data_IF_566656642507
#
_entry.id   IF_566656642507
#
_cell.length_a   1.000
_cell.length_b   1.000
_cell.length_c   1.000
_cell.angle_alpha   90.00
_cell.angle_beta   90.00
_cell.angle_gamma   90.00
#
_symmetry.space_group_name_H-M   'P 1'
#
loop_
_entity.id
_entity.type
_entity.pdbx_description
1 polymer ?
#
# COMPACT_ATOMS: atom_id res chain seq x y z
N UNK A 1 6.61 -1.19 -6.24
CA UNK A 1 5.94 -0.31 -8.17
C UNK A 1 7.51 -0.02 -8.65
N UNK A 2 7.61 -0.73 -9.83
CA UNK A 2 9.37 -0.62 -10.39
C UNK A 2 9.13 0.62 -10.53
N UNK A 3 10.89 0.71 -10.43
CA UNK A 3 11.30 2.34 -10.28
C UNK A 3 12.26 2.77 -11.84
N UNK A 4 12.03 1.54 -12.71
CA UNK A 4 12.79 1.18 -13.52
C UNK A 4 12.12 1.27 -14.88
N UNK A 5 11.96 2.24 -15.83
CA UNK A 5 10.84 2.82 -17.14
C UNK A 5 11.11 2.27 -18.48
N UNK A 6 10.30 2.05 -19.09
CA UNK A 6 10.47 1.58 -20.85
C UNK A 6 9.46 2.62 -21.40
N UNK A 7 9.92 3.32 -22.58
CA UNK A 7 8.98 4.10 -23.25
C UNK A 7 7.72 4.89 -22.21
N UNK A 8 8.53 5.58 -20.95
CA UNK A 8 7.39 6.14 -19.94
C UNK A 8 6.77 5.54 -19.09
N UNK A 9 6.85 4.20 -19.58
CA UNK A 9 6.40 2.83 -18.64
C UNK A 9 6.75 2.10 -17.87
N UNK A 10 6.46 1.73 -16.63
CA UNK A 10 6.89 0.53 -15.55
C UNK A 10 7.18 -0.28 -16.39
N UNK A 11 8.24 -1.03 -16.66
CA UNK A 11 8.87 -2.18 -16.80
C UNK A 11 8.39 -3.88 -15.73
N UNK A 12 7.58 -4.24 -16.18
CA UNK A 12 7.08 -5.54 -14.95
C UNK A 12 8.59 -6.56 -14.90
N UNK A 13 7.86 -6.85 -13.71
CA UNK A 13 9.26 -7.92 -12.91
C UNK A 13 8.19 -8.87 -11.62
N UNK A 14 9.07 -9.79 -11.51
CA UNK A 14 7.97 -10.72 -10.53
C UNK A 14 7.59 -10.24 -9.53
N UNK A 15 8.32 -9.08 -8.66
CA UNK A 15 8.21 -8.88 -8.13
C UNK A 15 7.13 -7.54 -7.41
N UNK A 16 6.89 -6.99 -8.94
CA UNK A 16 6.51 -5.50 -9.12
C UNK A 16 4.54 -5.74 -8.14
N UNK A 17 4.41 -6.65 -7.88
CA UNK A 17 2.81 -6.60 -7.07
C UNK A 17 1.67 -6.60 -8.13
N UNK A 18 1.71 -6.14 -9.38
CA UNK A 18 0.39 -6.07 -10.17
C UNK A 18 -0.62 -7.24 -10.47
N UNK A 19 -1.95 -6.94 -10.39
CA UNK A 19 -3.04 -7.78 -10.81
C UNK A 19 -3.18 -7.55 -12.10
N UNK A 20 -3.02 -8.10 -13.26
CA UNK A 20 -3.83 -8.20 -14.80
C UNK A 20 -4.87 -8.79 -14.59
N UNK A 21 -6.24 -8.12 -14.47
CA UNK A 21 -7.40 -8.44 -15.11
C UNK A 21 -7.96 -7.99 -16.59
N UNK A 22 -8.67 -9.28 -16.60
CA UNK A 22 -9.45 -9.23 -18.22
C UNK A 22 -10.33 -8.18 -17.92
N UNK A 23 -10.57 -7.48 -18.71
CA UNK A 23 -12.60 -7.25 -18.85
C UNK A 23 -13.05 -8.62 -19.73
N UNK A 24 -14.25 -8.47 -19.60
CA UNK A 24 -15.42 -9.50 -19.85
C UNK A 24 -14.95 -9.87 -21.30
N UNK A 25 -14.61 -10.63 -22.06
CA UNK A 25 -15.18 -11.76 -23.30
C UNK A 25 -14.61 -13.07 -22.94
N UNK A 26 -13.89 -13.55 -22.04
CA UNK A 26 -13.70 -15.00 -21.85
C UNK A 26 -15.06 -16.21 -21.43
N UNK A 27 -16.15 -15.62 -22.59
CA UNK A 27 -16.94 -17.11 -22.72
C UNK A 27 -16.26 -18.55 -22.77
N UNK A 28 -16.68 -19.12 -21.59
CA UNK A 28 -16.68 -20.27 -21.36
C UNK A 28 -17.91 -21.10 -21.53
N UNK A 29 -18.32 -22.37 -21.77
CA UNK A 29 -19.38 -23.26 -21.94
C UNK A 29 -19.41 -23.83 -20.06
N UNK A 30 -20.36 -23.40 -19.70
CA UNK A 30 -20.73 -23.97 -17.96
C UNK A 30 -21.93 -24.68 -18.32
N UNK A 31 -21.32 -26.52 -18.06
CA UNK A 31 -22.61 -27.19 -17.96
C UNK A 31 -23.55 -27.35 -17.24
N UNK A 32 -25.04 -26.94 -17.55
CA UNK A 32 -26.14 -27.34 -16.97
C UNK A 32 -27.03 -28.24 -17.10
N UNK A 33 -27.74 -28.80 -16.56
CA UNK A 33 -28.72 -30.52 -16.54
C UNK A 33 -29.20 -30.28 -18.33
N UNK A 34 -30.22 -28.96 -18.89
CA UNK A 34 -30.46 -28.56 -20.47
C UNK A 34 -28.84 -28.53 -21.44
N UNK A 35 -28.31 -28.71 -20.68
CA UNK A 35 -26.55 -28.13 -22.16
C UNK A 35 -26.01 -27.09 -21.39
N UNK A 36 -24.44 -27.55 -22.53
CA UNK A 36 -23.77 -25.95 -22.17
C UNK A 36 -24.06 -24.76 -22.42
N UNK A 37 -24.13 -23.48 -21.25
CA UNK A 37 -24.15 -22.22 -21.64
C UNK A 37 -23.23 -21.49 -21.61
N UNK A 38 -22.92 -20.77 -22.44
CA UNK A 38 -21.88 -19.66 -22.99
C UNK A 38 -21.79 -19.05 -21.85
N UNK A 39 -20.98 -18.54 -20.90
CA UNK A 39 -20.92 -17.55 -19.79
C UNK A 39 -19.70 -16.65 -19.48
N UNK A 40 -19.84 -15.80 -19.88
CA UNK A 40 -18.58 -14.68 -19.94
C UNK A 40 -18.13 -14.64 -18.21
N UNK A 41 -16.71 -14.63 -18.17
CA UNK A 41 -15.50 -14.82 -17.14
C UNK A 41 -15.00 -13.44 -17.01
N UNK A 42 -14.81 -12.98 -15.89
CA UNK A 42 -13.84 -11.51 -15.40
C UNK A 42 -12.25 -13.03 -15.09
N UNK A 43 -10.80 -13.11 -15.93
CA UNK A 43 -9.58 -13.56 -15.60
C UNK A 43 -9.25 -12.81 -14.67
N UNK A 44 -8.11 -13.07 -13.89
CA UNK A 44 -6.89 -12.48 -13.07
C UNK A 44 -5.92 -12.97 -13.13
N UNK A 45 -4.44 -12.80 -13.21
CA UNK A 45 -3.41 -13.19 -13.14
C UNK A 45 -1.75 -12.20 -12.44
N UNK A 46 -1.41 -12.63 -11.69
CA UNK A 46 -0.50 -11.75 -10.90
C UNK A 46 0.87 -12.05 -10.85
N UNK A 47 1.45 -10.77 -11.16
CA UNK A 47 2.84 -10.70 -11.38
C UNK A 47 3.87 -11.64 -10.86
N UNK A 48 3.67 -11.73 -9.18
CA UNK A 48 3.95 -12.74 -8.31
C UNK A 48 3.96 -14.40 -9.15
N UNK A 49 3.51 -14.78 -10.19
CA UNK A 49 2.89 -16.53 -10.97
C UNK A 49 4.13 -15.86 -11.96
N UNK A 50 4.70 -15.26 -12.35
CA UNK A 50 6.04 -14.63 -13.76
C UNK A 50 6.85 -16.29 -13.72
N UNK A 51 6.83 -16.49 -14.66
CA UNK A 51 7.71 -17.72 -15.18
C UNK A 51 8.01 -17.58 -16.71
N UNK A 52 9.21 -18.24 -16.94
CA UNK A 52 10.17 -17.59 -17.71
C UNK A 52 10.44 -16.10 -17.86
N UNK A 53 10.44 -15.29 -17.37
CA UNK A 53 11.42 -13.80 -17.18
C UNK A 53 12.83 -14.39 -17.45
N UNK A 54 13.07 -13.17 -16.97
CA UNK A 54 14.70 -12.98 -17.73
C UNK A 54 15.80 -14.01 -16.79
N UNK A 55 16.94 -14.30 -17.28
CA UNK A 55 17.77 -15.03 -15.98
C UNK A 55 18.53 -14.58 -16.13
N UNK A 56 19.07 -13.48 -16.21
CA UNK A 56 20.71 -12.88 -16.19
C UNK A 56 20.44 -11.10 -15.61
N UNK A 57 19.36 -10.63 -15.85
CA UNK A 57 18.48 -9.29 -16.12
C UNK A 57 18.04 -9.55 -14.74
N UNK A 58 17.66 -8.49 -13.62
CA UNK A 58 16.40 -8.23 -12.70
C UNK A 58 16.33 -6.62 -12.25
N UNK A 59 15.20 -6.57 -11.90
CA UNK A 59 14.97 -5.09 -11.48
C UNK A 59 14.69 -5.68 -10.00
N UNK A 60 15.32 -4.89 -9.30
CA UNK A 60 14.72 -5.07 -7.43
C UNK A 60 14.69 -6.65 -7.23
N UNK A 61 16.05 -6.87 -7.55
CA UNK A 61 16.21 -8.39 -7.48
C UNK A 61 15.31 -9.80 -7.79
N UNK A 62 14.62 -9.42 -8.71
CA UNK A 62 13.69 -10.15 -9.04
C UNK A 62 13.60 -10.27 -10.86
N UNK A 63 13.33 -11.13 -11.10
CA UNK A 63 13.45 -11.70 -12.76
C UNK A 63 12.42 -10.59 -13.51
N UNK A 64 12.56 -9.64 -14.69
CA UNK A 64 11.96 -9.03 -15.85
C UNK A 64 11.04 -9.72 -16.59
N UNK A 65 10.26 -9.09 -16.68
CA UNK A 65 9.43 -10.11 -17.60
C UNK A 65 9.41 -9.34 -19.15
N UNK A 66 9.34 -10.61 -20.22
CA UNK A 66 10.00 -10.06 -21.38
C UNK A 66 8.66 -10.28 -22.44
N UNK A 67 8.87 -10.04 -23.45
CA UNK A 67 7.42 -10.53 -24.64
C UNK A 67 7.31 -12.17 -24.50
N UNK A 68 8.33 -12.81 -24.30
CA UNK A 68 8.59 -14.07 -24.59
C UNK A 68 8.18 -14.88 -22.79
N UNK A 69 8.14 -14.34 -21.69
CA UNK A 69 7.70 -14.65 -20.78
C UNK A 69 5.66 -15.00 -20.40
N UNK A 70 5.31 -15.40 -19.58
CA UNK A 70 4.00 -15.77 -19.28
C UNK A 70 3.57 -15.57 -17.28
N UNK A 71 2.55 -15.52 -16.85
CA UNK A 71 2.02 -15.77 -15.76
C UNK A 71 1.75 -17.09 -15.56
N UNK A 72 2.20 -17.59 -15.24
CA UNK A 72 1.89 -19.52 -14.93
C UNK A 72 0.29 -19.58 -15.27
N UNK A 73 -0.43 -19.29 -14.23
CA UNK A 73 -1.74 -18.94 -13.93
C UNK A 73 -2.75 -17.94 -13.88
N UNK A 74 -4.26 -18.00 -14.83
CA UNK A 74 -4.91 -17.01 -15.04
C UNK A 74 -6.21 -17.86 -14.62
N UNK A 75 -6.97 -17.12 -13.46
CA UNK A 75 -8.08 -17.87 -12.86
C UNK A 75 -9.49 -16.77 -12.96
N UNK A 76 -10.31 -17.35 -12.89
CA UNK A 76 -11.55 -16.38 -12.50
C UNK A 76 -12.89 -17.57 -13.46
N UNK A 77 -12.62 -18.42 -14.20
CA UNK A 77 -12.94 -19.23 -15.25
C UNK A 77 -13.44 -20.43 -14.89
N UNK A 78 -13.32 -20.65 -13.65
CA UNK A 78 -13.39 -22.16 -12.84
C UNK A 78 -14.79 -23.14 -12.90
N UNK A 79 -15.53 -22.57 -13.47
CA UNK A 79 -17.20 -22.84 -13.23
C UNK A 79 -17.51 -23.30 -14.60
N UNK A 80 -16.62 -22.85 -15.90
CA UNK A 80 -16.64 -23.24 -17.45
C UNK A 80 -15.91 -24.34 -17.51
N UNK A 81 -16.57 -25.49 -17.35
CA UNK A 81 -14.77 -26.67 -16.80
C UNK A 81 -15.47 -27.07 -18.65
N UNK A 82 -16.55 -27.12 -19.22
CA UNK A 82 -16.15 -27.08 -20.43
C UNK A 82 -15.66 -26.60 -21.55
N UNK A 83 -14.48 -26.09 -20.83
CA UNK A 83 -13.95 -24.75 -21.90
C UNK A 83 -14.53 -23.38 -22.52
N UNK A 84 -13.23 -22.75 -22.57
CA UNK A 84 -13.80 -21.65 -23.42
C UNK A 84 -14.28 -22.15 -24.95
N UNK A 85 -15.57 -20.97 -25.33
CA UNK A 85 -16.49 -21.10 -26.13
C UNK A 85 -15.28 -21.40 -27.99
N UNK A 86 -13.95 -20.53 -27.87
CA UNK A 86 -13.42 -21.00 -28.98
C UNK A 86 -12.11 -21.63 -28.47
N UNK A 87 -11.49 -21.25 -27.22
CA UNK A 87 -10.12 -21.83 -26.72
C UNK A 87 -10.33 -23.60 -26.59
N UNK A 88 -11.40 -23.89 -26.19
CA UNK A 88 -11.65 -25.46 -25.38
C UNK A 88 -11.03 -25.68 -24.15
N UNK A 89 -10.46 -24.31 -23.81
CA UNK A 89 -9.31 -24.11 -22.64
C UNK A 89 -9.99 -24.17 -20.86
N UNK A 90 -9.28 -24.82 -19.82
CA UNK A 90 -10.14 -24.50 -18.81
C UNK A 90 -8.85 -24.09 -18.00
N UNK A 91 -9.19 -23.01 -17.17
CA UNK A 91 -7.71 -22.30 -16.83
C UNK A 91 -6.67 -22.02 -17.34
N UNK A 92 -5.45 -21.35 -17.60
CA UNK A 92 -4.44 -21.40 -18.52
C UNK A 92 -3.60 -20.29 -17.86
N UNK A 93 -2.42 -19.63 -19.01
CA UNK A 93 -1.27 -18.74 -18.56
C UNK A 93 -1.91 -17.62 -19.10
N UNK A 94 -1.28 -16.57 -18.79
CA UNK A 94 -1.37 -15.34 -19.00
C UNK A 94 -0.18 -14.89 -19.69
N UNK A 95 0.04 -14.22 -21.04
CA UNK A 95 0.87 -13.73 -22.09
C UNK A 95 0.61 -12.53 -22.30
N UNK A 96 2.00 -11.29 -22.78
CA UNK A 96 1.31 -10.29 -23.32
C UNK A 96 1.49 -10.32 -24.59
N UNK A 97 0.48 -9.68 -25.17
CA UNK A 97 0.94 -9.41 -26.35
C UNK A 97 1.58 -8.41 -27.51
N UNK A 98 2.41 -7.31 -26.75
CA UNK A 98 3.02 -6.53 -26.80
C UNK A 98 4.29 -6.45 -26.01
N UNK A 99 5.52 -5.80 -25.92
CA UNK A 99 6.07 -5.00 -25.35
C UNK A 99 6.99 -3.81 -25.83
N UNK A 100 7.85 -3.52 -24.94
CA UNK A 100 8.78 -2.53 -25.94
C UNK A 100 9.39 -2.59 -26.33
N UNK A 101 9.71 -1.94 -28.02
CA UNK A 101 10.15 -2.38 -29.08
C UNK A 101 11.93 -1.86 -29.41
N UNK A 102 11.91 -0.74 -28.34
CA UNK A 102 13.49 0.09 -28.59
C UNK A 102 14.21 -0.62 -27.00
N UNK A 103 13.43 -0.71 -26.20
CA UNK A 103 14.19 -1.35 -24.76
C UNK A 103 14.20 -2.95 -24.80
N UNK A 104 15.07 -3.56 -24.92
CA UNK A 104 15.49 -5.14 -25.06
C UNK A 104 16.09 -5.39 -23.76
N UNK A 105 15.84 -7.17 -23.00
CA UNK A 105 16.54 -7.59 -21.99
C UNK A 105 16.57 -9.06 -22.52
N UNK A 106 17.82 -9.77 -22.96
CA UNK A 106 17.86 -10.91 -23.51
C UNK A 106 17.66 -10.81 -24.80
N UNK A 107 17.65 -10.17 -25.51
CA UNK A 107 17.52 -9.96 -26.99
C UNK A 107 15.73 -10.20 -27.17
N UNK A 108 15.05 -9.91 -25.73
CA UNK A 108 13.33 -9.97 -25.98
C UNK A 108 13.30 -8.63 -25.49
N UNK A 109 12.09 -8.04 -26.25
CA UNK A 109 11.32 -6.11 -25.72
C UNK A 109 10.56 -6.71 -23.73
N UNK A 110 11.12 -5.94 -23.37
CA UNK A 110 10.60 -5.87 -21.65
C UNK A 110 9.35 -5.06 -21.90
N UNK A 111 8.36 -6.30 -20.84
CA UNK A 111 7.17 -5.89 -20.77
C UNK A 111 6.72 -5.09 -19.72
N UNK A 112 5.87 -4.03 -20.32
CA UNK A 112 5.64 -2.77 -19.18
C UNK A 112 4.31 -2.68 -18.39
N UNK A 113 3.88 -1.81 -17.47
CA UNK A 113 2.51 -1.39 -17.56
C UNK A 113 1.70 -0.78 -18.40
N UNK A 114 0.38 -1.51 -18.41
CA UNK A 114 -0.12 -1.64 -19.72
C UNK A 114 -0.13 -2.28 -21.07
N UNK A 115 0.74 -2.82 -21.15
CA UNK A 115 1.14 -3.58 -22.26
C UNK A 115 0.21 -4.97 -22.68
N UNK A 116 -0.67 -5.06 -23.32
CA UNK A 116 -1.82 -5.84 -23.70
C UNK A 116 -1.51 -7.22 -23.75
N UNK A 117 -2.29 -7.72 -22.77
CA UNK A 117 -2.45 -8.83 -21.75
C UNK A 117 -3.62 -9.86 -23.24
N UNK A 118 -2.87 -11.37 -22.70
CA UNK A 118 -3.62 -12.73 -23.66
C UNK A 118 -4.06 -13.37 -22.05
N UNK A 119 -4.94 -13.37 -21.31
CA UNK A 119 -5.68 -14.89 -20.49
C UNK A 119 -5.96 -15.76 -21.45
N UNK A 120 -5.67 -16.66 -21.29
CA UNK A 120 -5.97 -18.41 -21.31
C UNK A 120 -6.19 -18.73 -22.41
N UNK A 121 -4.66 -17.48 -23.74
CA UNK A 121 -4.64 -17.65 -24.74
C UNK A 121 -5.59 -17.25 -25.93
N UNK A 122 -7.01 -16.44 -24.99
CA UNK A 122 -7.78 -15.88 -26.03
C UNK A 122 -7.28 -14.23 -26.82
N UNK A 123 -7.65 -14.31 -27.49
CA UNK A 123 -8.13 -12.30 -27.96
C UNK A 123 -7.35 -11.61 -27.32
N UNK A 124 -6.55 -10.15 -27.55
CA UNK A 124 -6.27 -8.76 -26.57
C UNK A 124 -7.64 -8.98 -25.46
N UNK A 125 -8.04 -8.80 -24.47
CA UNK A 125 -8.91 -8.64 -23.41
C UNK A 125 -8.44 -8.28 -22.13
N UNK A 126 -7.38 -7.60 -22.41
CA UNK A 126 -7.34 -6.20 -21.17
C UNK A 126 -7.77 -5.30 -21.41
N UNK A 127 -8.12 -4.96 -20.37
CA UNK A 127 -8.48 -3.08 -20.04
C UNK A 127 -8.31 -2.87 -18.54
N UNK A 128 -7.61 -3.59 -17.30
CA UNK A 128 -7.26 -3.36 -16.36
C UNK A 128 -6.10 -3.64 -15.66
N UNK A 129 -5.28 -3.09 -15.02
CA UNK A 129 -3.99 -3.76 -14.52
C UNK A 129 -4.13 -2.50 -13.37
N UNK A 130 -4.03 -3.17 -12.29
CA UNK A 130 -4.01 -2.67 -10.59
C UNK A 130 -2.77 -3.41 -9.91
N UNK A 131 -2.03 -1.67 -8.99
CA UNK A 131 -1.24 -2.05 -8.94
C UNK A 131 -1.20 -3.06 -7.56
N UNK A 132 -1.74 -3.79 -7.35
CA UNK A 132 -2.07 -4.90 -6.17
C UNK A 132 -2.26 -4.06 -4.78
N UNK A 133 -2.29 -3.28 -4.71
CA UNK A 133 -2.59 -2.28 -3.52
C UNK A 133 -3.95 -1.48 -3.51
N UNK A 134 -4.17 -0.89 -2.75
CA UNK A 134 -5.67 0.12 -2.63
C UNK A 134 -5.66 0.90 -3.33
N UNK A 135 -4.60 1.72 -3.85
CA UNK A 135 -4.57 2.65 -4.72
C UNK A 135 -3.87 3.74 -3.51
N UNK A 136 -4.25 3.84 -2.68
CA UNK A 136 -3.53 4.76 -1.28
C UNK A 136 -2.17 5.38 -1.58
N UNK A 137 -2.26 6.74 -1.66
CA UNK A 137 -0.80 7.24 -1.74
C UNK A 137 -1.22 8.70 -0.81
N UNK A 138 0.27 8.58 -0.02
CA UNK A 138 0.46 9.86 1.25
C UNK A 138 1.50 10.66 0.62
N UNK A 139 1.18 11.99 1.17
CA UNK A 139 1.72 13.02 0.59
C UNK A 139 1.37 13.86 -0.94
N UNK A 140 0.63 13.26 -1.59
CA UNK A 140 -0.10 13.70 -3.00
C UNK A 140 -1.46 14.30 -2.77
N UNK A 141 -2.18 14.26 -1.64
CA UNK A 141 -3.59 14.56 -1.81
C UNK A 141 -3.69 15.92 -1.78
N UNK A 142 -4.81 16.60 -2.12
CA UNK A 142 -4.87 18.08 -2.04
C UNK A 142 -6.15 18.57 -0.95
N UNK A 143 -6.18 19.39 -0.64
CA UNK A 143 -6.49 20.03 0.85
C UNK A 143 -7.19 21.38 0.10
N UNK A 144 -8.54 21.40 0.16
CA UNK A 144 -9.18 22.42 0.01
C UNK A 144 -9.08 23.14 -1.45
N UNK A 145 -8.35 21.71 -2.54
CA UNK A 145 -8.63 22.02 -3.54
C UNK A 145 -6.86 22.51 -4.07
N UNK A 146 -5.85 22.80 -3.13
CA UNK A 146 -4.68 23.31 -3.69
C UNK A 146 -3.74 21.72 -3.64
N UNK A 147 -3.63 22.48 -4.96
CA UNK A 147 -2.44 20.94 -5.51
C UNK A 147 -0.83 21.25 -5.57
N UNK A 148 -0.62 22.22 -4.64
CA UNK A 148 0.65 23.02 -4.72
C UNK A 148 1.09 22.60 -3.21
N UNK A 149 2.43 22.22 -3.51
CA UNK A 149 3.06 22.28 -1.71
C UNK A 149 3.01 23.56 -1.21
N UNK A 150 2.88 23.84 -0.22
CA UNK A 150 3.33 25.35 0.67
C UNK A 150 4.57 25.16 0.64
N UNK A 151 5.51 24.15 0.89
CA UNK A 151 6.84 24.73 1.18
C UNK A 151 7.95 24.41 -0.21
N UNK A 152 7.67 23.96 -0.98
CA UNK A 152 8.33 23.91 -2.05
C UNK A 152 7.82 24.06 -3.30
N UNK A 153 6.36 24.62 -3.44
CA UNK A 153 5.45 25.22 -4.51
C UNK A 153 5.31 24.26 -5.82
N UNK A 154 6.15 22.79 -5.59
CA UNK A 154 6.08 22.16 -6.52
C UNK A 154 4.79 21.24 -6.28
N UNK A 155 4.30 20.26 -7.28
CA UNK A 155 2.82 19.97 -7.55
C UNK A 155 3.37 18.43 -6.49
N UNK A 156 1.53 18.77 -5.79
CA UNK A 156 1.75 17.89 -4.67
C UNK A 156 1.90 16.25 -5.16
N UNK A 157 1.94 16.28 -6.35
CA UNK A 157 1.76 14.71 -7.07
C UNK A 157 3.42 14.61 -7.34
N UNK A 158 4.31 15.30 -6.73
CA UNK A 158 5.77 15.52 -6.72
C UNK A 158 6.31 14.56 -5.05
N UNK A 159 5.29 14.66 -4.18
CA UNK A 159 5.22 14.43 -3.20
C UNK A 159 4.90 12.93 -2.61
N UNK A 160 5.13 11.91 -3.18
CA UNK A 160 4.11 11.37 -3.15
C UNK A 160 4.98 9.68 -2.45
N UNK A 161 4.15 9.25 -1.65
CA UNK A 161 4.66 7.81 -0.63
C UNK A 161 3.93 7.02 -0.96
N UNK A 162 3.97 6.14 -1.67
CA UNK A 162 3.06 5.10 -2.09
C UNK A 162 2.33 4.04 -0.98
N UNK A 163 1.56 3.24 -0.93
CA UNK A 163 0.99 2.37 -0.27
C UNK A 163 1.41 1.11 -2.03
N UNK A 164 2.37 -0.05 -0.88
CA UNK A 164 2.60 -0.90 -1.90
C UNK A 164 1.92 -2.32 -1.53
N UNK A 165 2.07 -3.57 -2.40
CA UNK A 165 1.44 -4.32 -1.67
C UNK A 165 2.81 -5.40 -0.54
N UNK A 166 3.94 -4.72 -0.87
CA UNK A 166 5.21 -4.91 0.31
C UNK A 166 4.82 -4.23 1.16
N UNK A 167 4.51 -2.80 1.87
CA UNK A 167 4.40 -2.11 2.85
C UNK A 167 3.12 -2.82 3.22
N UNK A 168 2.05 -3.05 2.51
CA UNK A 168 1.01 -3.36 3.52
C UNK A 168 0.94 -5.01 3.67
N UNK A 169 1.84 -5.88 3.07
CA UNK A 169 2.00 -7.46 3.70
C UNK A 169 2.87 -6.55 4.81
N UNK A 170 3.81 -5.90 5.27
CA UNK A 170 4.67 -5.81 6.67
C UNK A 170 3.64 -5.11 7.54
N UNK A 171 2.91 -4.22 7.11
CA UNK A 171 1.77 -4.23 8.06
C UNK A 171 0.92 -4.91 8.86
N UNK A 172 0.15 -5.77 7.64
CA UNK A 172 -0.46 -7.13 7.93
C UNK A 172 0.57 -7.91 8.89
N UNK A 173 1.72 -8.50 8.53
CA UNK A 173 2.70 -8.43 9.13
C UNK A 173 2.59 -8.70 11.07
N UNK A 174 2.79 -7.22 10.80
CA UNK A 174 3.03 -6.27 12.61
C UNK A 174 1.43 -6.36 12.96
N UNK A 175 0.37 -6.15 12.38
CA UNK A 175 -1.13 -6.48 12.90
C UNK A 175 -0.96 -7.72 13.60
N UNK A 176 0.17 -8.50 13.23
CA UNK A 176 -0.79 -10.48 13.58
C UNK A 176 -0.07 -10.91 14.74
N UNK A 177 1.51 -9.95 14.77
CA UNK A 177 2.12 -10.04 16.34
C UNK A 177 1.20 -9.21 17.22
N UNK A 178 1.30 -8.05 16.77
CA UNK A 178 0.15 -7.50 17.51
C UNK A 178 -0.84 -8.05 18.56
N UNK A 179 -1.76 -8.72 17.51
CA UNK A 179 -2.66 -9.80 17.91
C UNK A 179 -2.20 -10.65 18.79
N UNK A 180 -0.83 -11.24 18.86
CA UNK A 180 -0.74 -12.08 19.91
C UNK A 180 -0.09 -11.24 21.20
N UNK A 181 0.88 -10.66 20.64
CA UNK A 181 0.64 -9.68 22.08
C UNK A 181 -0.47 -9.42 22.96
N UNK A 182 -1.55 -8.94 21.79
CA UNK A 182 -2.69 -8.39 22.87
C UNK A 182 -3.08 -9.69 23.69
N UNK A 183 -3.36 -10.99 23.15
CA UNK A 183 -3.56 -11.90 23.60
C UNK A 183 -2.96 -12.13 24.78
N UNK A 184 -1.40 -11.89 25.04
CA UNK A 184 -1.02 -12.12 26.05
C UNK A 184 -1.00 -11.35 27.02
N UNK A 185 -0.80 -9.96 26.84
CA UNK A 185 -0.58 -8.65 27.69
C UNK A 185 -1.98 -8.22 27.09
N UNK A 186 -3.27 -7.64 27.76
CA UNK A 186 -4.29 -7.38 27.09
C UNK A 186 -4.16 -6.11 27.43
N UNK A 187 -3.73 -5.50 28.54
CA UNK A 187 -3.88 -3.92 29.13
C UNK A 187 -2.46 -3.16 28.21
N UNK A 188 -1.98 -3.41 28.54
CA UNK A 188 -0.60 -2.83 27.54
C UNK A 188 -0.53 -2.64 26.49
N UNK A 189 -1.49 -3.34 25.41
CA UNK A 189 -1.77 -2.98 23.93
C UNK A 189 -2.88 -2.25 23.77
N UNK A 190 -3.84 -1.60 24.69
CA UNK A 190 -4.95 -0.40 24.50
C UNK A 190 -4.35 0.38 24.97
N UNK A 191 -5.09 1.76 24.08
CA UNK A 191 -5.32 3.02 25.12
C UNK A 191 -6.17 2.97 25.87
N UNK A 192 -6.25 3.73 27.09
CA UNK A 192 -7.45 3.59 27.77
C UNK A 192 -7.46 5.48 27.69
N UNK A 193 -9.12 5.64 27.73
CA UNK A 193 -9.18 7.19 27.65
C UNK A 193 -10.14 7.42 29.06
N UNK A 194 -10.21 8.54 29.84
CA UNK A 194 -11.17 8.36 30.37
C UNK A 194 -12.71 9.23 29.48
N UNK A 195 -14.12 8.95 29.90
CA UNK A 195 -14.95 9.46 29.55
C UNK A 195 -15.49 10.08 30.16
N UNK A 196 -16.40 11.21 30.05
CA UNK A 196 -17.44 12.32 30.36
C UNK A 196 -17.41 12.08 31.93
N UNK A 197 -18.09 10.77 32.25
CA UNK A 197 -18.65 10.22 33.32
C UNK A 197 -17.48 9.18 34.37
N UNK A 198 -16.29 9.32 33.88
CA UNK A 198 -15.03 8.93 35.05
C UNK A 198 -14.71 7.75 34.60
N UNK A 199 -15.71 6.80 33.70
CA UNK A 199 -15.47 5.25 33.42
C UNK A 199 -14.17 5.48 32.57
N UNK A 200 -13.15 4.53 32.53
CA UNK A 200 -12.13 4.02 31.39
C UNK A 200 -12.77 3.45 29.70
N UNK A 201 -12.23 3.90 29.39
CA UNK A 201 -13.06 3.57 27.22
C UNK A 201 -11.58 2.91 26.92
N UNK A 202 -11.87 1.89 25.98
CA UNK A 202 -10.54 1.25 25.39
C UNK A 202 -11.05 1.49 24.04
N UNK A 203 -9.82 2.37 23.56
CA UNK A 203 -9.55 3.00 21.77
C UNK A 203 -8.93 2.04 20.90
N UNK A 204 -9.35 1.97 19.91
CA UNK A 204 -8.13 1.82 18.92
C UNK A 204 -7.23 2.97 18.54
N UNK A 205 -6.37 2.49 17.40
CA UNK A 205 -5.14 3.24 17.36
C UNK A 205 -4.69 2.68 15.80
N UNK A 206 -4.06 3.55 15.48
CA UNK A 206 -3.81 3.62 13.86
C UNK A 206 -2.15 3.16 13.95
N UNK A 207 -1.78 1.79 12.67
CA UNK A 207 -0.21 1.43 12.95
C UNK A 207 0.58 1.72 11.62
N UNK A 208 1.05 1.86 11.25
CA UNK A 208 1.89 2.51 10.49
C UNK A 208 3.29 1.42 9.89
N UNK A 209 3.27 1.08 8.96
CA UNK A 209 4.74 0.91 8.38
C UNK A 209 5.13 1.51 7.12
N UNK A 210 6.42 1.63 7.54
CA UNK A 210 7.21 2.56 5.92
C UNK A 210 8.40 1.44 5.95
N UNK A 211 8.70 1.22 4.79
CA UNK A 211 10.21 1.16 4.14
C UNK A 211 10.50 1.89 3.26
N UNK A 212 11.98 1.95 3.78
CA UNK A 212 13.32 2.71 2.94
C UNK A 212 13.35 2.42 1.74
N UNK A 213 13.96 2.91 1.02
CA UNK A 213 14.23 2.64 -0.67
C UNK A 213 15.09 1.84 -0.83
N UNK A 214 15.79 1.36 -0.34
CA UNK A 214 17.11 0.05 -0.16
C UNK A 214 16.33 -0.94 0.40
N UNK A 215 15.08 -0.85 1.30
CA UNK A 215 14.22 -2.01 1.78
C UNK A 215 15.17 -3.07 3.09
N UNK A 216 15.99 -1.90 3.30
CA UNK A 216 17.15 -2.74 4.23
C UNK A 216 16.70 -1.84 5.58
N UNK A 217 15.56 -0.93 5.75
CA UNK A 217 14.74 -0.79 7.29
C UNK A 217 13.44 -0.62 6.76
N UNK A 218 12.67 -1.56 7.98
CA UNK A 218 11.27 -1.64 7.95
C UNK A 218 11.04 -0.74 9.56
N UNK A 219 10.10 0.55 9.37
CA UNK A 219 9.74 1.33 10.66
C UNK A 219 8.24 1.10 10.67
N UNK A 220 8.26 1.13 11.81
CA UNK A 220 6.79 0.64 12.50
C UNK A 220 6.29 1.91 13.14
N UNK A 221 5.47 2.51 13.43
CA UNK A 221 4.70 3.97 14.58
C UNK A 221 3.34 3.26 14.70
N UNK A 222 2.56 3.99 15.83
CA UNK A 222 1.82 4.06 16.21
C UNK A 222 0.91 4.79 16.13
N UNK A 223 -0.38 5.84 15.59
CA UNK A 223 -0.58 6.99 15.94
C UNK A 223 -0.73 7.13 17.86
N UNK A 224 -0.77 8.44 18.07
CA UNK A 224 -0.79 8.81 19.93
C UNK A 224 0.84 9.62 20.37
N UNK A 225 0.25 10.45 21.01
CA UNK A 225 1.67 11.09 21.62
C UNK A 225 2.27 10.14 22.71
N UNK A 226 2.10 9.07 23.01
CA UNK A 226 2.34 7.73 23.66
C UNK A 226 2.74 6.92 23.03
N UNK A 227 3.70 6.13 23.33
CA UNK A 227 3.38 4.72 23.18
C UNK A 227 3.23 3.76 23.89
N UNK A 228 2.64 2.47 23.95
CA UNK A 228 2.59 1.70 24.40
C UNK A 228 3.13 0.31 24.42
N UNK A 229 3.68 -0.33 25.45
CA UNK A 229 4.86 -1.65 25.83
C UNK A 229 4.36 -2.99 25.04
N UNK A 230 3.06 -2.86 24.69
CA UNK A 230 2.48 -4.09 23.66
C UNK A 230 2.72 -3.89 22.52
N UNK A 231 2.68 -2.97 22.26
CA UNK A 231 2.69 -2.36 20.48
C UNK A 231 4.81 -2.45 20.61
N UNK A 232 5.42 -1.77 21.43
CA UNK A 232 6.89 -2.14 21.12
C UNK A 232 7.46 -3.25 21.64
N UNK A 233 6.95 -4.24 22.06
CA UNK A 233 7.11 -5.45 22.01
C UNK A 233 6.75 -6.15 21.17
N UNK A 234 5.85 -5.99 20.09
CA UNK A 234 5.01 -6.40 19.10
C UNK A 234 6.26 -6.24 18.04
N UNK A 235 6.91 -4.89 18.06
CA UNK A 235 7.83 -4.67 16.97
C UNK A 235 9.56 -5.19 17.16
N UNK A 236 9.67 -5.37 18.30
CA UNK A 236 10.58 -6.01 18.69
C UNK A 236 10.90 -7.22 19.08
N UNK A 237 9.88 -8.08 18.87
CA UNK A 237 9.52 -9.42 18.47
C UNK A 237 10.20 -9.59 17.09
N UNK A 238 9.45 -8.59 15.79
CA UNK A 238 9.78 -8.92 14.86
C UNK A 238 11.19 -8.34 13.94
N UNK A 239 11.56 -7.01 15.25
CA UNK A 239 13.19 -7.06 14.60
C UNK A 239 13.61 -8.29 15.29
N UNK A 240 13.58 -8.81 16.33
CA UNK A 240 14.88 -9.98 16.64
C UNK A 240 14.76 -11.18 15.44
N UNK A 241 13.36 -10.95 14.94
CA UNK A 241 13.03 -12.30 13.70
C UNK A 241 13.94 -11.84 12.28
N UNK A 242 13.89 -10.51 11.91
CA UNK A 242 13.79 -10.21 10.82
C UNK A 242 14.92 -9.17 10.70
N UNK A 243 15.78 -8.40 11.54
CA UNK A 243 16.83 -7.20 11.75
C UNK A 243 16.69 -6.29 11.09
N UNK A 244 15.68 -5.84 10.60
CA UNK A 244 15.37 -4.51 9.35
C UNK A 244 14.31 -3.66 10.74
N UNK A 245 13.11 -3.96 11.53
CA UNK A 245 12.16 -3.60 12.17
C UNK A 245 13.16 -2.52 13.36
N UNK A 246 12.67 -1.28 13.15
CA UNK A 246 12.61 0.05 13.74
C UNK A 246 11.33 0.75 14.25
N UNK A 247 11.20 0.93 15.80
CA UNK A 247 10.12 1.22 16.37
C UNK A 247 10.53 2.81 16.25
N UNK A 248 9.26 3.74 15.84
CA UNK A 248 9.87 5.06 15.92
C UNK A 248 8.58 5.59 17.05
N UNK A 249 9.24 6.44 17.56
CA UNK A 249 8.60 7.40 18.70
C UNK A 249 7.67 8.39 18.39
N UNK A 250 6.81 9.00 18.95
CA UNK A 250 6.04 10.22 18.94
C UNK A 250 6.80 11.14 18.97
N UNK A 251 6.83 12.30 17.51
CA UNK A 251 7.10 13.32 17.79
C UNK A 251 6.70 14.12 18.89
N UNK A 252 7.89 15.09 19.40
CA UNK A 252 7.34 16.07 20.08
C UNK A 252 5.97 17.17 20.04
N UNK A 253 5.64 18.23 20.88
CA UNK A 253 4.89 19.13 20.70
C UNK A 253 5.70 20.09 19.65
N UNK A 254 6.94 20.42 20.07
CA UNK A 254 7.54 21.45 19.80
C UNK A 254 8.66 20.75 18.71
N UNK A 255 8.85 19.48 18.19
CA UNK A 255 9.83 19.09 17.24
C UNK A 255 10.04 19.96 15.98
N UNK A 256 11.13 19.81 15.31
CA UNK A 256 11.52 20.57 13.85
C UNK A 256 11.45 18.59 13.77
N UNK A 257 10.65 19.21 11.99
CA UNK A 257 10.61 17.99 11.04
C UNK A 257 11.61 18.26 9.89
N UNK A 258 11.90 18.25 9.08
CA UNK A 258 13.02 17.44 8.41
C UNK A 258 12.73 16.69 7.09
N UNK A 259 13.21 17.64 6.03
CA UNK A 259 12.48 16.47 4.43
C UNK A 259 13.78 16.43 4.07
N UNK A 260 13.90 15.44 2.82
CA UNK A 260 14.91 15.36 1.56
C UNK A 260 15.16 16.74 1.18
N UNK A 261 15.17 18.19 0.79
CA UNK A 261 15.68 19.17 0.73
C UNK A 261 16.33 19.95 1.40
N UNK A 262 16.19 19.45 3.09
CA UNK A 262 17.25 19.91 3.87
C UNK A 262 16.36 21.28 4.36
N UNK A 263 15.34 21.05 4.61
CA UNK A 263 14.40 22.15 5.31
C UNK A 263 14.08 21.59 6.91
N UNK A 264 13.74 22.58 7.97
CA UNK A 264 13.57 22.36 9.23
C UNK A 264 11.99 23.06 9.27
N UNK A 265 11.38 22.44 9.44
CA UNK A 265 10.02 22.95 9.76
C UNK A 265 9.47 22.69 10.94
N UNK A 266 9.33 23.62 11.81
CA UNK A 266 8.32 23.53 13.49
C UNK A 266 7.25 22.87 13.58
N UNK A 267 6.91 22.23 14.03
CA UNK A 267 6.00 21.27 13.68
C UNK A 267 4.52 22.22 14.39
N UNK A 268 4.74 23.38 14.98
CA UNK A 268 4.02 24.38 15.46
C UNK A 268 3.19 25.31 14.43
N UNK A 269 3.95 25.37 13.20
CA UNK A 269 3.66 26.02 11.89
C UNK A 269 2.46 25.75 11.53
N UNK A 270 2.18 24.26 11.58
CA UNK A 270 1.01 23.22 11.28
C UNK A 270 -0.15 23.48 12.53
N UNK A 271 -0.10 23.77 13.28
CA UNK A 271 -1.64 24.15 14.09
C UNK A 271 -1.82 25.29 13.75
N UNK A 272 -1.26 26.48 13.36
CA UNK A 272 -1.63 27.93 13.66
C UNK A 272 -2.65 27.82 12.60
N UNK A 273 -2.69 26.80 11.12
CA UNK A 273 -3.36 26.59 9.88
C UNK A 273 -5.17 26.13 9.97
N UNK A 274 -5.29 25.57 10.89
CA UNK A 274 -6.28 24.75 11.23
C UNK A 274 -6.99 23.82 10.56
N UNK A 275 -5.51 23.12 9.83
CA UNK A 275 -5.68 22.34 9.00
C UNK A 275 -6.53 21.14 9.24
N UNK A 276 -6.94 20.60 10.40
CA UNK A 276 -7.85 19.28 10.26
C UNK A 276 -8.03 19.33 12.27
N UNK A 277 -8.94 18.38 12.80
CA UNK A 277 -8.82 18.00 14.16
C UNK A 277 -7.80 17.41 15.01
N UNK A 278 -6.63 16.60 14.30
CA UNK A 278 -5.88 16.17 14.58
C UNK A 278 -4.20 16.59 14.47
N UNK A 279 -3.44 16.38 16.36
CA UNK A 279 -2.55 17.15 16.06
C UNK A 279 -1.34 16.51 15.22
N UNK A 280 -0.90 17.85 14.54
CA UNK A 280 0.61 17.52 13.83
C UNK A 280 1.76 17.01 14.57
N UNK A 281 2.33 15.60 13.56
CA UNK A 281 2.74 14.76 14.33
C UNK A 281 2.64 13.79 15.17
N UNK A 282 1.36 13.26 15.66
CA UNK A 282 1.24 12.25 16.50
C UNK A 282 0.51 11.21 15.71
N UNK A 283 -0.04 11.41 14.58
CA UNK A 283 -0.37 10.34 13.18
C UNK A 283 0.92 9.35 13.14
N UNK A 284 0.84 8.25 12.84
CA UNK A 284 2.07 6.87 12.39
C UNK A 284 2.72 7.66 11.38
N UNK A 285 1.89 7.86 10.25
CA UNK A 285 2.70 8.66 8.94
C UNK A 285 4.22 9.70 9.66
N UNK A 286 3.22 10.51 9.91
CA UNK A 286 4.51 11.59 10.42
C UNK A 286 5.76 10.97 11.02
N UNK A 287 5.66 10.51 12.01
CA UNK A 287 6.78 9.66 12.82
C UNK A 287 7.82 8.53 11.97
N UNK A 288 6.35 7.98 11.29
CA UNK A 288 7.41 6.96 10.40
C UNK A 288 8.49 8.01 9.43
N UNK A 289 7.91 8.87 8.73
CA UNK A 289 8.72 9.76 7.84
C UNK A 289 9.94 10.57 8.29
N UNK A 290 9.56 10.98 9.41
CA UNK A 290 10.88 11.27 10.37
C UNK A 290 11.50 10.81 10.55
N UNK A 291 11.40 9.76 10.98
CA UNK A 291 12.46 8.52 12.08
C UNK A 291 13.17 8.37 10.69
N UNK A 292 13.08 7.54 9.98
CA UNK A 292 13.87 7.41 8.32
C UNK A 292 14.38 8.09 8.05
N UNK A 293 14.03 9.72 7.96
CA UNK A 293 15.35 10.51 6.83
C UNK A 293 16.20 11.04 8.47
N UNK A 294 15.78 10.69 9.42
CA UNK A 294 16.67 11.37 10.41
C UNK A 294 17.85 10.02 10.51
N UNK A 295 17.15 8.78 9.99
CA UNK A 295 18.23 8.07 10.06
C UNK A 295 19.08 7.57 8.98
N UNK A 296 18.85 8.95 7.78
CA UNK A 296 19.66 9.11 6.27
C UNK A 296 18.87 8.50 5.66
N UNK A 297 17.84 7.64 6.00
CA UNK A 297 17.22 6.88 5.49
C UNK A 297 15.74 7.19 4.59
N UNK A 298 15.79 6.92 2.80
CA UNK A 298 14.83 8.16 2.00
C UNK A 298 13.34 6.80 1.92
N UNK A 299 12.24 7.43 2.58
CA UNK A 299 11.19 6.71 2.34
C UNK A 299 10.84 6.42 0.65
N UNK A 300 10.26 5.10 1.12
CA UNK A 300 9.39 4.63 -0.46
C UNK A 300 8.27 3.91 -0.69
N UNK A 301 7.63 3.15 0.56
CA UNK A 301 6.11 3.47 0.57
C UNK A 301 5.76 3.29 2.26
N UNK A 302 4.84 3.46 2.63
CA UNK A 302 3.90 3.03 3.67
C UNK A 302 2.55 2.46 3.33
N UNK A 303 2.30 2.21 4.27
CA UNK A 303 0.72 1.75 4.86
C UNK A 303 0.06 1.41 6.44
N UNK A 304 -1.11 2.66 6.30
CA UNK A 304 -1.03 2.53 7.83
C UNK A 304 -2.48 1.66 8.05
N UNK A 305 -3.18 1.64 9.22
CA UNK A 305 -4.02 0.35 8.85
C UNK A 305 -4.41 0.40 10.23
N UNK A 306 -6.49 -0.06 10.45
CA UNK A 306 -6.62 0.55 11.67
C UNK A 306 -6.70 -0.47 12.50
N UNK A 307 -6.18 -0.66 13.75
CA UNK A 307 -6.18 -1.51 14.87
C UNK A 307 -7.17 -1.51 16.20
N UNK A 308 -7.96 -2.48 15.98
CA UNK A 308 -8.97 -3.05 16.96
C UNK A 308 -9.18 -3.85 17.02
N UNK A 309 -8.79 -4.73 18.29
CA UNK A 309 -8.86 -6.14 18.68
C UNK A 309 -10.19 -6.51 19.14
N UNK A 310 -10.72 -7.81 18.91
CA UNK A 310 -12.02 -8.54 19.14
C UNK A 310 -12.26 -7.91 20.72
N UNK A 311 -11.30 -8.02 21.86
CA UNK A 311 -11.47 -8.15 23.12
C UNK A 311 -12.03 -6.95 22.87
N UNK A 312 -12.28 -5.93 22.89
CA UNK A 312 -12.68 -4.19 22.43
C UNK A 312 -13.70 -4.81 22.02
N UNK A 313 -14.66 -5.73 21.69
CA UNK A 313 -16.30 -5.93 22.05
C UNK A 313 -16.98 -6.37 23.49
N UNK A 314 -15.47 -6.88 23.94
CA UNK A 314 -16.32 -8.02 25.40
C UNK A 314 -16.01 -6.48 26.20
N UNK A 315 -15.39 -5.40 26.37
CA UNK A 315 -15.85 -4.37 26.81
C UNK A 315 -17.27 -3.75 26.74
N UNK A 316 -18.09 -3.42 28.43
CA UNK A 316 -19.55 -2.94 28.43
C UNK A 316 -19.59 -1.66 27.24
N UNK A 317 -18.68 -0.79 26.83
CA UNK A 317 -18.46 0.56 26.06
C UNK A 317 -18.16 0.01 24.45
N UNK A 318 -19.16 0.44 23.23
CA UNK A 318 -18.31 0.29 21.98
C UNK A 318 -17.30 0.97 21.66
N UNK A 319 -15.99 0.35 21.56
CA UNK A 319 -14.41 0.96 21.51
C UNK A 319 -14.99 1.94 19.86
N UNK A 320 -14.48 2.89 19.92
CA UNK A 320 -14.37 4.36 19.19
C UNK A 320 -13.49 3.74 18.31
N UNK A 321 -14.82 4.01 16.64
CA UNK A 321 -14.48 3.78 15.25
C UNK A 321 -13.68 4.68 14.72
N UNK A 322 -12.55 5.32 13.87
CA UNK A 322 -11.58 6.17 13.29
C UNK A 322 -12.78 6.35 11.94
N UNK A 323 -12.97 7.70 11.90
CA UNK A 323 -13.91 8.07 10.42
C UNK A 323 -13.29 8.99 10.18
N UNK A 324 -12.62 8.80 8.77
CA UNK A 324 -11.85 9.94 7.93
C UNK A 324 -12.84 10.46 6.54
N UNK A 325 -12.48 11.34 6.43
CA UNK A 325 -13.03 12.94 5.79
C UNK A 325 -11.89 12.42 4.31
N UNK A 326 -12.37 11.96 3.51
CA UNK A 326 -11.47 11.98 1.97
C UNK A 326 -12.31 12.13 1.05
N UNK A 327 -11.62 12.81 0.21
CA UNK A 327 -12.43 13.35 -1.47
C UNK A 327 -12.04 11.89 -2.21
N UNK A 328 -13.52 11.66 -2.31
CA UNK A 328 -13.83 10.67 -3.78
C UNK A 328 -14.71 11.30 -4.55
N UNK A 329 -14.16 10.54 -6.05
CA UNK A 329 -14.84 11.24 -7.14
C UNK A 329 -14.92 12.74 -6.88
N UNK A 330 -14.41 13.75 -6.66
CA UNK A 330 -14.48 15.29 -5.77
C UNK A 330 -15.76 15.07 -4.94
N UNK A 331 -16.15 14.78 -4.31
CA UNK A 331 -17.18 15.10 -3.52
C UNK A 331 -16.21 14.41 -1.97
N UNK A 332 -16.36 15.39 -0.73
CA UNK A 332 -15.51 14.92 0.45
C UNK A 332 -16.85 13.61 1.29
N UNK A 333 -16.29 12.34 1.26
CA UNK A 333 -17.09 11.21 1.68
C UNK A 333 -16.36 10.91 3.27
N UNK A 334 -17.20 11.09 4.25
CA UNK A 334 -17.03 10.39 5.78
C UNK A 334 -17.27 8.63 6.00
N UNK A 335 -16.34 8.41 6.14
CA UNK A 335 -16.14 7.02 5.93
C UNK A 335 -15.16 6.01 7.33
N UNK A 336 -16.46 5.42 8.43
CA UNK A 336 -16.29 4.70 9.27
C UNK A 336 -15.25 3.16 8.64
N UNK A 337 -13.67 3.22 9.43
CA UNK A 337 -12.86 1.95 9.11
C UNK A 337 -12.89 0.77 9.89
N UNK A 338 -12.72 -0.18 9.41
CA UNK A 338 -12.93 -1.49 10.16
C UNK A 338 -11.50 -1.88 10.63
N UNK A 339 -11.29 -2.77 11.40
CA UNK A 339 -10.19 -3.67 12.16
C UNK A 339 -9.83 -3.86 10.28
N UNK A 340 -8.36 -3.65 10.54
CA UNK A 340 -7.41 -3.83 9.37
C UNK A 340 -7.47 -3.04 7.83
N UNK A 341 -8.39 -2.45 8.36
CA UNK A 341 -8.59 -1.69 6.76
C UNK A 341 -7.33 -0.57 6.62
N UNK A 342 -7.23 -0.57 5.59
CA UNK A 342 -6.10 0.81 4.86
C UNK A 342 -6.82 1.70 5.34
N UNK A 343 -6.15 2.81 5.56
CA UNK A 343 -6.87 4.42 6.36
C UNK A 343 -6.02 5.45 5.42
N UNK A 344 -6.72 6.09 4.42
CA UNK A 344 -6.11 7.28 4.36
C UNK A 344 -5.53 8.47 5.08
N UNK A 345 -4.85 9.29 4.50
CA UNK A 345 -4.70 10.50 5.25
C UNK A 345 -5.07 10.93 6.06
N UNK A 346 -5.58 11.46 7.07
CA UNK A 346 -6.35 12.63 7.46
C UNK A 346 -5.61 13.97 7.11
N UNK A 347 -6.54 15.01 7.35
CA UNK A 347 -6.22 16.15 6.84
C UNK A 347 -5.02 17.22 7.53
N UNK A 348 -4.59 16.76 8.86
CA UNK A 348 -3.29 17.11 9.35
C UNK A 348 -2.15 16.52 8.40
N UNK A 349 -2.55 15.07 8.15
CA UNK A 349 -1.43 14.45 7.58
C UNK A 349 -1.38 14.85 6.26
N UNK A 350 -2.50 14.96 5.21
CA UNK A 350 -2.60 15.71 4.11
C UNK A 350 -1.63 16.95 3.54
N UNK A 351 -0.86 17.58 4.80
CA UNK A 351 0.04 18.56 4.38
C UNK A 351 1.39 18.54 5.40
N UNK A 352 1.37 17.75 6.65
CA UNK A 352 2.28 17.71 6.78
C UNK A 352 3.29 16.39 6.28
N UNK A 353 3.00 15.42 5.34
CA UNK A 353 3.04 14.47 5.02
C UNK A 353 3.96 15.35 4.06
N UNK A 354 3.34 16.01 3.45
CA UNK A 354 3.50 16.85 1.53
C UNK A 354 4.57 17.62 1.96
N UNK A 355 5.04 18.51 3.10
CA UNK A 355 6.43 18.86 3.39
C UNK A 355 6.76 18.33 3.59
N UNK A 356 7.19 16.74 4.51
CA UNK A 356 8.21 16.01 5.26
C UNK A 356 8.81 15.41 3.98
N UNK A 357 7.78 15.39 2.88
CA UNK A 357 8.10 14.51 1.28
C UNK A 357 9.15 15.68 0.16
N UNK A 358 9.19 16.83 0.71
CA UNK A 358 9.60 17.97 -0.53
C UNK A 358 11.08 17.15 -1.05
N UNK A 359 11.23 17.07 -2.43
CA UNK A 359 12.39 16.70 -2.75
C UNK A 359 12.65 15.32 -2.85
N UNK A 360 11.67 14.37 -2.18
CA UNK A 360 11.25 13.19 -2.06
C UNK A 360 12.63 12.22 -3.67
N UNK A 361 11.67 12.47 -4.29
CA UNK A 361 12.10 12.00 -5.72
C UNK A 361 13.66 12.75 -6.26
N UNK A 362 14.23 13.02 -5.33
CA UNK A 362 15.13 14.07 -6.44
C UNK A 362 16.49 13.36 -5.55
N UNK A 363 16.06 12.70 -4.14
CA UNK A 363 17.93 12.43 -3.37
C UNK A 363 17.87 10.77 -3.73
N UNK A 364 18.93 10.22 -3.74
CA UNK A 364 19.39 9.11 -3.84
C UNK A 364 19.54 8.47 -2.34
N UNK A 365 19.60 6.96 -2.39
CA UNK A 365 19.59 6.56 -1.16
C UNK A 365 20.91 6.00 -0.63
#
# INVERSE_FOLDING_TARGET
MTKVFANGRSILHKGAGNTHVSAAPDVCKVPTPAGPVPTPFVNSAQDSMLAKGSKKTTIEGNPVALTSSELSTSSGDEPGTAGGLISSKFKGKMTWGSGSMDVKVEGKGVVRFLDPTLHNGNTFNTSFISAGGTGLVYGDDPVDGNIRCPNCNEDKAEHRLPETHLSLTQARKLLRELLKVTREKKLSTLKADIDEDGSEVFRGYMIGVLICRLNHKIYAAMSGSYYLDGFGEAVNRLQTQDGRWSLCQPLAKGALITNPRGDEIPLSSFRQKKIGKNLPGVCAGPQLVQKALREGHIPSSMSELWFRPRILKRFKRPGVTVTVEHLRNGEYAKRDFRHRESVPSCDTCKVVLTEMLCDINKKSC
#
